data_IF_952661940175
#
_entry.id   IF_952661940175
#
_cell.length_a   1.000
_cell.length_b   1.000
_cell.length_c   1.000
_cell.angle_alpha   90.00
_cell.angle_beta   90.00
_cell.angle_gamma   90.00
#
_symmetry.space_group_name_H-M   'P 1'
#
loop_
_entity.id
_entity.type
_entity.pdbx_description
1 polymer ?
#
# COMPACT_ATOMS: atom_id res chain seq x y z
N UNK A 1 81.08 36.63 -65.74
CA UNK A 1 81.11 35.67 -64.57
C UNK A 1 79.66 35.76 -63.93
N UNK A 2 78.73 34.91 -63.99
CA UNK A 2 77.44 34.63 -63.00
C UNK A 2 77.46 33.21 -62.85
N UNK A 3 77.21 33.05 -61.61
CA UNK A 3 77.08 32.00 -60.90
C UNK A 3 75.05 31.52 -61.19
N UNK A 4 74.55 30.52 -61.25
CA UNK A 4 73.48 30.33 -60.80
C UNK A 4 72.88 29.75 -59.58
N UNK A 5 72.24 30.59 -58.98
CA UNK A 5 71.56 29.71 -57.46
C UNK A 5 70.55 28.68 -58.08
N UNK A 6 71.08 27.18 -57.34
CA UNK A 6 69.64 26.22 -57.57
C UNK A 6 69.09 26.53 -55.90
N UNK A 7 67.42 26.75 -56.42
CA UNK A 7 66.41 27.03 -55.57
C UNK A 7 66.16 25.36 -55.07
N UNK A 8 66.32 25.09 -54.18
CA UNK A 8 65.60 23.46 -53.89
C UNK A 8 64.66 23.64 -53.01
N UNK A 9 63.34 23.33 -53.90
CA UNK A 9 62.05 22.94 -53.73
C UNK A 9 61.81 22.11 -52.80
N UNK A 10 61.72 22.16 -51.60
CA UNK A 10 61.65 21.42 -50.32
C UNK A 10 59.54 21.28 -50.33
N UNK A 11 59.70 20.07 -50.77
CA UNK A 11 58.07 19.86 -50.98
C UNK A 11 57.60 18.98 -49.44
N UNK A 12 56.60 20.11 -48.44
CA UNK A 12 56.09 19.47 -47.69
C UNK A 12 55.00 18.49 -47.80
N UNK A 13 55.37 17.35 -47.70
CA UNK A 13 54.30 16.22 -47.85
C UNK A 13 53.79 16.36 -46.29
N UNK A 14 52.50 17.19 -46.25
CA UNK A 14 51.39 17.07 -44.94
C UNK A 14 50.70 15.50 -45.09
N UNK A 15 51.74 14.70 -44.16
CA UNK A 15 50.48 13.47 -43.80
C UNK A 15 49.65 14.17 -43.14
N UNK A 16 48.48 14.51 -43.75
CA UNK A 16 47.20 14.02 -42.71
C UNK A 16 47.11 12.40 -42.43
N UNK A 17 47.52 12.65 -40.77
CA UNK A 17 47.03 11.82 -40.39
C UNK A 17 45.56 11.83 -39.95
N UNK A 18 45.09 11.09 -41.11
CA UNK A 18 43.38 10.75 -40.76
C UNK A 18 43.42 9.88 -39.45
N UNK A 19 42.85 10.46 -37.96
CA UNK A 19 42.49 10.25 -37.00
C UNK A 19 40.98 8.93 -37.13
N UNK A 20 41.42 7.46 -37.59
CA UNK A 20 40.18 6.98 -37.50
C UNK A 20 40.04 7.23 -36.48
N UNK A 21 38.91 7.94 -36.50
CA UNK A 21 37.94 7.80 -35.14
C UNK A 21 37.02 6.21 -34.93
N UNK A 22 38.09 5.50 -34.06
CA UNK A 22 37.35 4.44 -33.09
C UNK A 22 36.28 4.24 -32.85
N UNK A 23 35.27 3.90 -34.12
CA UNK A 23 34.15 3.61 -34.09
C UNK A 23 34.11 2.40 -33.02
N UNK A 24 33.74 2.74 -31.90
CA UNK A 24 33.25 1.25 -31.10
C UNK A 24 32.55 0.67 -31.34
N UNK A 25 32.61 -0.39 -31.85
CA UNK A 25 31.28 -0.91 -31.98
C UNK A 25 30.84 -1.66 -31.05
N UNK A 26 29.83 -1.04 -31.15
CA UNK A 26 28.66 -1.70 -29.70
C UNK A 26 28.92 -3.17 -29.76
N UNK A 27 29.29 -3.77 -28.20
CA UNK A 27 29.48 -5.08 -28.13
C UNK A 27 28.40 -5.83 -27.33
N UNK A 28 28.01 -6.77 -27.78
CA UNK A 28 26.67 -7.62 -27.77
C UNK A 28 27.23 -8.80 -26.25
N UNK A 29 26.09 -8.21 -25.04
CA UNK A 29 27.04 -9.11 -23.72
C UNK A 29 26.50 -10.56 -23.39
N UNK A 30 24.92 -9.85 -24.11
CA UNK A 30 23.74 -11.08 -23.82
C UNK A 30 22.69 -10.92 -25.20
N UNK A 31 22.57 -12.41 -25.24
CA UNK A 31 21.44 -12.47 -26.55
C UNK A 31 20.05 -12.77 -25.75
N UNK A 32 18.96 -12.62 -26.41
CA UNK A 32 17.81 -12.58 -25.00
C UNK A 32 16.33 -12.69 -26.04
N UNK A 33 16.62 -13.92 -26.20
CA UNK A 33 15.65 -14.02 -27.52
C UNK A 33 16.29 -13.93 -28.87
N UNK A 34 15.07 -12.96 -29.41
CA UNK A 34 15.73 -11.98 -30.69
C UNK A 34 16.09 -10.37 -30.41
N UNK A 35 16.09 -10.52 -28.94
CA UNK A 35 16.47 -8.65 -28.63
C UNK A 35 18.56 -9.45 -28.09
N UNK A 36 19.09 -7.98 -27.93
CA UNK A 36 20.14 -7.76 -27.21
C UNK A 36 20.52 -7.27 -26.37
N UNK A 37 21.32 -7.37 -25.22
CA UNK A 37 21.75 -6.59 -24.13
C UNK A 37 23.35 -6.03 -24.55
N UNK A 38 23.66 -4.84 -24.76
CA UNK A 38 24.93 -4.29 -25.43
C UNK A 38 25.52 -3.40 -24.12
N UNK A 39 27.12 -3.46 -24.34
CA UNK A 39 28.09 -3.54 -23.24
C UNK A 39 27.81 -1.96 -22.81
N UNK A 40 27.43 -0.74 -23.64
CA UNK A 40 26.92 0.29 -22.80
C UNK A 40 25.65 0.46 -22.11
N UNK A 41 24.92 -0.59 -22.36
CA UNK A 41 23.42 -0.60 -21.45
C UNK A 41 24.22 -0.88 -20.30
N UNK A 42 24.92 -2.11 -20.15
CA UNK A 42 25.54 -2.86 -18.76
C UNK A 42 26.00 -1.52 -18.15
N UNK A 43 27.23 -1.00 -18.61
CA UNK A 43 28.47 0.26 -17.85
C UNK A 43 27.24 1.52 -17.80
N UNK A 44 26.18 1.96 -18.21
CA UNK A 44 25.39 3.04 -17.86
C UNK A 44 24.28 2.32 -16.68
N UNK A 45 24.05 1.26 -16.50
CA UNK A 45 23.06 0.82 -15.41
C UNK A 45 24.06 0.39 -14.12
N UNK A 46 25.44 -0.17 -14.24
CA UNK A 46 26.46 -0.49 -13.20
C UNK A 46 26.83 1.39 -12.61
N UNK A 47 27.29 2.36 -13.05
CA UNK A 47 27.21 3.32 -12.99
C UNK A 47 25.47 4.40 -12.19
N UNK A 48 24.92 3.90 -12.70
CA UNK A 48 23.54 4.16 -11.78
C UNK A 48 23.60 3.09 -10.38
N UNK A 49 23.23 2.53 -10.64
CA UNK A 49 23.90 1.02 -9.44
C UNK A 49 24.70 1.67 -8.19
N UNK A 50 25.64 1.97 -8.63
CA UNK A 50 27.31 2.37 -7.91
C UNK A 50 26.75 3.52 -6.97
N UNK A 51 26.37 4.38 -7.89
CA UNK A 51 25.47 5.30 -7.17
C UNK A 51 24.55 5.74 -6.32
N UNK A 52 23.45 4.82 -6.33
CA UNK A 52 22.37 4.25 -5.37
C UNK A 52 23.15 3.15 -4.38
N UNK A 53 23.68 2.59 -4.06
CA UNK A 53 24.29 1.99 -3.48
C UNK A 53 25.24 3.22 -2.51
N UNK A 54 26.26 3.79 -2.60
CA UNK A 54 26.98 5.01 -2.02
C UNK A 54 25.79 5.66 -1.40
N UNK A 55 24.79 5.98 -2.01
CA UNK A 55 23.77 7.44 -1.62
C UNK A 55 23.06 6.48 -0.46
N UNK A 56 23.11 5.06 -0.72
CA UNK A 56 22.04 4.49 0.74
C UNK A 56 22.89 3.91 2.02
N UNK A 57 24.87 4.38 1.74
CA UNK A 57 25.66 3.32 2.51
C UNK A 57 25.61 2.25 2.80
N UNK A 58 25.20 1.57 1.49
CA UNK A 58 25.13 -0.14 1.04
C UNK A 58 26.53 -0.64 0.85
N UNK A 59 27.29 -1.39 1.66
CA UNK A 59 28.70 -2.11 0.90
C UNK A 59 28.72 -2.54 0.06
N UNK A 60 29.43 -2.13 -1.29
CA UNK A 60 29.43 -2.77 -2.69
C UNK A 60 29.94 -3.96 -2.05
N UNK A 61 29.14 -4.71 -3.42
CA UNK A 61 29.38 -5.76 -3.72
C UNK A 61 30.68 -6.01 -4.47
N UNK A 62 31.76 -7.66 -4.72
CA UNK A 62 32.25 -7.22 -5.52
C UNK A 62 32.34 -7.36 -6.94
N UNK A 63 33.01 -6.34 -7.68
CA UNK A 63 32.77 -6.41 -9.31
C UNK A 63 32.39 -6.84 -10.23
N UNK A 64 32.87 -8.23 -9.91
CA UNK A 64 32.15 -9.35 -11.08
C UNK A 64 30.48 -9.86 -10.65
N UNK A 65 30.53 -9.51 -9.37
CA UNK A 65 29.02 -9.87 -8.59
C UNK A 65 27.97 -9.12 -8.91
N UNK A 66 28.33 -7.74 -8.77
CA UNK A 66 27.42 -6.58 -9.46
C UNK A 66 27.15 -6.37 -10.68
N UNK A 67 28.41 -6.84 -11.68
CA UNK A 67 28.08 -6.97 -12.91
C UNK A 67 26.95 -7.90 -13.28
N UNK A 68 27.64 -9.26 -12.85
CA UNK A 68 26.77 -10.48 -13.24
C UNK A 68 25.11 -9.95 -12.59
N UNK A 69 24.88 -9.44 -11.57
CA UNK A 69 23.65 -8.93 -11.27
C UNK A 69 22.88 -7.98 -11.99
N UNK A 70 23.56 -6.84 -12.27
CA UNK A 70 23.28 -5.64 -13.58
C UNK A 70 22.69 -6.29 -14.62
N UNK A 71 23.30 -7.25 -14.93
CA UNK A 71 22.93 -7.46 -16.63
C UNK A 71 21.82 -8.78 -16.59
N UNK A 72 21.72 -9.58 -15.11
CA UNK A 72 20.81 -10.69 -14.90
C UNK A 72 19.44 -9.64 -15.12
N UNK A 73 19.30 -8.42 -14.25
CA UNK A 73 18.48 -7.05 -14.34
C UNK A 73 17.95 -6.35 -15.98
N UNK A 74 18.96 -6.47 -16.31
CA UNK A 74 19.05 -5.92 -17.93
C UNK A 74 18.34 -7.09 -18.73
N UNK A 75 18.79 -8.49 -18.49
CA UNK A 75 17.77 -9.17 -19.01
C UNK A 75 16.57 -9.79 -19.09
N UNK A 76 16.66 -9.73 -17.75
CA UNK A 76 14.60 -9.55 -17.07
C UNK A 76 13.97 -8.25 -17.66
N UNK A 77 14.63 -6.98 -17.85
CA UNK A 77 13.98 -6.12 -18.18
C UNK A 77 13.67 -6.07 -19.22
N UNK A 78 14.63 -6.47 -20.97
CA UNK A 78 14.64 -7.14 -22.04
C UNK A 78 12.89 -7.86 -22.01
N UNK A 79 13.27 -8.76 -21.77
CA UNK A 79 12.36 -10.21 -21.47
C UNK A 79 10.70 -9.14 -21.17
N UNK A 80 10.50 -8.53 -20.09
CA UNK A 80 9.50 -8.09 -19.73
C UNK A 80 9.35 -6.76 -20.96
N UNK A 81 9.77 -6.71 -21.75
CA UNK A 81 9.89 -5.40 -22.67
C UNK A 81 8.78 -6.41 -23.78
N UNK A 82 9.74 -7.06 -24.27
CA UNK A 82 9.01 -8.26 -25.44
C UNK A 82 7.93 -8.53 -25.13
N UNK A 83 7.53 -8.93 -23.80
CA UNK A 83 6.49 -9.65 -23.15
C UNK A 83 5.08 -7.83 -23.64
N UNK A 84 5.78 -6.74 -23.02
CA UNK A 84 4.87 -6.18 -23.03
C UNK A 84 4.57 -5.51 -24.64
N UNK A 85 5.64 -5.91 -25.27
CA UNK A 85 5.43 -5.46 -26.87
C UNK A 85 4.33 -6.30 -27.80
N UNK A 86 4.75 -7.49 -27.31
CA UNK A 86 3.50 -8.38 -27.62
C UNK A 86 2.34 -8.90 -27.78
N UNK A 87 2.11 -8.04 -26.44
CA UNK A 87 0.56 -7.80 -25.81
C UNK A 87 0.55 -6.53 -25.85
N UNK A 88 1.25 -5.52 -27.35
CA UNK A 88 0.33 -3.97 -27.34
C UNK A 88 0.40 -3.27 -26.09
N UNK A 89 0.69 -3.41 -24.92
CA UNK A 89 1.49 -2.15 -24.24
C UNK A 89 1.91 -0.90 -24.54
N UNK A 90 1.87 0.21 -24.71
CA UNK A 90 2.05 1.49 -25.45
C UNK A 90 2.31 2.32 -24.38
N UNK A 91 3.52 3.22 -24.08
CA UNK A 91 2.86 4.49 -23.58
C UNK A 91 2.68 5.75 -24.58
N UNK A 92 1.58 6.73 -24.66
CA UNK A 92 1.55 7.82 -25.57
C UNK A 92 2.12 8.90 -25.01
N UNK A 93 2.81 9.73 -25.64
CA UNK A 93 3.64 10.87 -25.41
C UNK A 93 2.63 12.14 -24.18
N UNK A 94 1.74 11.76 -24.23
CA UNK A 94 0.84 12.57 -22.97
C UNK A 94 0.99 12.05 -21.91
N UNK A 95 0.91 11.06 -21.76
CA UNK A 95 1.64 9.97 -20.48
C UNK A 95 2.30 9.85 -20.16
N UNK A 96 3.61 9.87 -20.72
CA UNK A 96 5.00 10.17 -20.90
C UNK A 96 5.18 11.47 -19.88
N UNK A 97 4.98 12.56 -20.36
CA UNK A 97 5.38 14.14 -20.35
C UNK A 97 4.33 14.46 -19.24
N UNK A 98 2.99 13.48 -18.72
CA UNK A 98 2.78 13.97 -17.17
C UNK A 98 3.32 13.33 -16.52
N UNK A 99 4.08 12.10 -16.67
CA UNK A 99 5.13 10.85 -15.69
C UNK A 99 6.45 11.95 -15.76
N UNK A 100 7.02 12.85 -16.43
CA UNK A 100 8.52 13.52 -16.27
C UNK A 100 7.79 14.87 -15.47
N UNK A 101 6.58 15.40 -15.32
CA UNK A 101 6.10 16.36 -14.72
C UNK A 101 5.88 16.57 -12.84
N UNK A 102 5.59 14.80 -12.90
CA UNK A 102 5.31 14.42 -11.42
C UNK A 102 7.08 13.84 -11.06
N UNK A 103 7.84 13.66 -11.97
CA UNK A 103 8.92 13.54 -11.26
C UNK A 103 9.88 14.89 -10.70
N UNK A 104 9.83 15.90 -11.59
CA UNK A 104 10.07 17.03 -11.31
C UNK A 104 9.28 17.49 -10.02
N UNK A 105 7.72 17.74 -10.06
CA UNK A 105 7.06 18.12 -9.00
C UNK A 105 7.55 17.26 -7.74
N UNK A 106 7.73 16.15 -7.28
CA UNK A 106 8.53 15.10 -6.27
C UNK A 106 9.39 15.46 -5.67
N UNK A 107 9.96 16.25 -6.53
CA UNK A 107 11.63 16.91 -6.76
C UNK A 107 11.34 18.27 -6.22
N UNK A 108 10.56 18.88 -6.42
CA UNK A 108 10.57 20.27 -5.81
C UNK A 108 11.11 21.01 -7.09
N UNK A 109 11.06 20.09 -8.51
CA UNK A 109 11.40 21.36 -9.46
C UNK A 109 10.38 21.56 -10.30
N UNK A 110 11.34 22.66 -11.13
CA UNK A 110 10.33 22.71 -12.79
C UNK A 110 10.71 22.11 -13.58
N UNK A 111 10.35 21.43 -14.91
CA UNK A 111 10.77 20.97 -16.17
C UNK A 111 12.05 21.59 -16.30
N UNK A 112 12.57 22.58 -16.10
CA UNK A 112 13.71 23.36 -16.70
C UNK A 112 14.64 22.66 -15.60
N UNK A 113 14.54 23.24 -14.04
CA UNK A 113 15.55 22.95 -13.16
C UNK A 113 15.67 20.93 -13.42
N UNK A 114 14.55 19.93 -13.81
CA UNK A 114 14.72 18.95 -13.60
C UNK A 114 15.99 18.18 -14.91
N UNK A 115 15.76 19.32 -15.95
CA UNK A 115 16.78 18.77 -16.96
C UNK A 115 18.10 19.39 -16.59
N UNK A 116 18.51 20.98 -15.74
CA UNK A 116 19.55 21.40 -15.81
C UNK A 116 20.55 20.07 -14.53
N UNK A 117 19.70 19.81 -13.76
CA UNK A 117 19.42 18.81 -12.86
C UNK A 117 19.91 17.28 -13.30
N UNK A 118 19.41 16.62 -14.39
CA UNK A 118 19.95 15.67 -15.19
C UNK A 118 21.57 15.78 -15.66
N UNK A 119 21.54 16.96 -16.58
CA UNK A 119 22.41 17.44 -17.37
C UNK A 119 23.83 17.40 -16.65
N UNK A 120 23.83 17.60 -15.25
CA UNK A 120 25.06 17.76 -13.96
C UNK A 120 25.31 16.73 -13.71
N UNK A 121 24.47 15.54 -13.68
CA UNK A 121 24.81 14.31 -13.64
C UNK A 121 25.45 13.57 -15.28
N UNK A 122 25.44 14.11 -16.19
CA UNK A 122 25.70 13.77 -17.38
C UNK A 122 24.94 12.85 -17.77
N UNK A 123 23.93 13.30 -17.52
CA UNK A 123 21.68 12.49 -18.25
C UNK A 123 21.70 13.29 -18.91
N UNK A 124 21.22 12.82 -20.46
CA UNK A 124 20.47 13.37 -21.25
C UNK A 124 19.10 13.43 -20.93
N UNK A 125 17.90 13.83 -21.14
CA UNK A 125 16.84 14.12 -21.28
C UNK A 125 16.11 13.19 -21.87
N UNK A 126 16.66 13.01 -23.65
CA UNK A 126 15.96 12.01 -24.21
C UNK A 126 16.12 10.68 -23.40
N UNK A 127 16.99 9.96 -22.99
CA UNK A 127 17.48 9.08 -22.11
C UNK A 127 16.92 8.79 -20.97
N UNK A 128 16.45 10.39 -20.54
CA UNK A 128 15.71 9.76 -18.95
C UNK A 128 14.44 9.24 -19.43
N UNK A 129 13.66 10.18 -20.75
CA UNK A 129 12.32 9.82 -20.86
C UNK A 129 12.51 8.70 -21.30
N UNK A 130 13.01 7.93 -22.15
CA UNK A 130 12.85 6.41 -22.61
C UNK A 130 13.26 5.30 -21.40
N UNK A 131 14.25 5.70 -19.81
CA UNK A 131 14.09 4.99 -18.96
C UNK A 131 12.61 5.43 -18.41
N UNK A 132 11.76 6.18 -18.34
CA UNK A 132 10.26 6.24 -17.56
C UNK A 132 9.50 5.56 -18.46
N UNK A 133 10.01 5.35 -19.61
CA UNK A 133 8.69 5.18 -20.62
C UNK A 133 8.64 3.64 -20.50
N UNK A 134 10.19 2.50 -20.83
CA UNK A 134 10.22 1.56 -19.97
C UNK A 134 9.71 1.32 -18.58
N UNK A 135 10.34 1.79 -17.43
CA UNK A 135 9.98 1.83 -16.44
C UNK A 135 8.11 1.72 -16.18
N UNK A 136 6.92 2.66 -17.16
CA UNK A 136 5.85 2.75 -17.17
C UNK A 136 5.19 1.62 -17.70
N UNK A 137 5.62 0.68 -18.99
CA UNK A 137 5.40 -0.19 -19.74
C UNK A 137 5.71 -1.35 -19.02
N UNK A 138 7.13 -1.49 -18.39
CA UNK A 138 7.09 -2.75 -17.21
C UNK A 138 5.84 -2.86 -16.32
N UNK A 139 5.97 -1.68 -15.65
CA UNK A 139 4.53 -1.27 -14.63
C UNK A 139 3.33 -1.76 -14.68
N UNK A 140 3.05 -1.13 -16.32
CA UNK A 140 1.35 -1.69 -16.80
C UNK A 140 1.57 -3.04 -17.28
N UNK A 141 2.64 -3.89 -17.99
CA UNK A 141 2.20 -5.64 -18.31
C UNK A 141 2.49 -5.71 -16.46
N UNK A 142 3.06 -5.35 -15.30
CA UNK A 142 2.92 -6.09 -14.29
C UNK A 142 1.79 -6.18 -13.44
N UNK A 143 1.45 -5.15 -14.00
CA UNK A 143 -0.12 -5.01 -13.16
C UNK A 143 -1.52 -5.80 -14.12
N UNK A 144 -0.86 -6.17 -15.63
CA UNK A 144 -2.17 -6.35 -16.13
C UNK A 144 -1.99 -8.55 -15.67
N UNK A 145 -0.54 -8.25 -15.77
CA UNK A 145 -0.46 -10.16 -15.24
C UNK A 145 -1.09 -10.33 -13.86
N UNK A 146 -0.58 -9.83 -13.35
CA UNK A 146 -1.11 -9.63 -11.87
C UNK A 146 -2.66 -9.83 -11.65
N UNK A 147 -3.28 -8.45 -12.34
CA UNK A 147 -5.05 -8.93 -12.34
C UNK A 147 -5.55 -10.20 -12.71
N UNK A 148 -4.69 -10.49 -13.72
CA UNK A 148 -5.19 -12.16 -14.20
C UNK A 148 -4.77 -13.19 -13.50
N UNK A 149 -3.81 -12.94 -12.67
CA UNK A 149 -3.49 -14.81 -11.95
C UNK A 149 -4.03 -14.10 -10.58
N UNK A 150 -3.87 -13.17 -10.17
CA UNK A 150 -3.84 -12.64 -8.75
C UNK A 150 -6.04 -12.89 -8.74
N UNK A 151 -6.32 -13.90 -7.97
CA UNK A 151 -7.44 -14.27 -7.73
C UNK A 151 -7.49 -14.11 -5.91
N UNK A 152 -8.57 -13.40 -5.27
CA UNK A 152 -9.05 -13.73 -4.09
C UNK A 152 -10.60 -14.31 -3.80
N UNK A 153 -10.15 -14.99 -2.90
CA UNK A 153 -11.84 -16.05 -2.50
C UNK A 153 -12.37 -14.88 -1.09
N UNK A 154 -13.44 -15.27 -1.15
CA UNK A 154 -14.41 -15.43 0.41
C UNK A 154 -13.27 -15.68 1.58
N UNK A 155 -13.38 -17.32 1.36
CA UNK A 155 -12.81 -17.63 2.32
C UNK A 155 -11.41 -17.05 2.72
N UNK A 156 -10.82 -17.02 1.86
CA UNK A 156 -9.29 -15.74 2.37
C UNK A 156 -9.78 -15.06 3.35
N UNK A 157 -10.79 -14.34 2.57
CA UNK A 157 -10.61 -12.52 3.54
C UNK A 157 -11.11 -13.16 4.83
N UNK A 158 -12.53 -13.83 5.04
CA UNK A 158 -12.62 -14.27 6.27
C UNK A 158 -11.58 -15.00 7.41
N UNK A 159 -11.12 -15.63 6.39
CA UNK A 159 -9.67 -15.96 7.54
C UNK A 159 -9.29 -15.27 7.66
N UNK A 160 -8.76 -14.38 6.79
CA UNK A 160 -7.85 -12.85 7.12
C UNK A 160 -8.18 -12.45 8.64
N UNK A 161 -9.49 -12.25 8.09
CA UNK A 161 -10.59 -10.95 8.85
C UNK A 161 -10.49 -11.47 10.87
N UNK A 162 -10.59 -13.48 10.57
CA UNK A 162 -10.90 -14.05 11.64
C UNK A 162 -9.72 -14.09 12.29
N UNK A 163 -8.41 -14.27 11.83
CA UNK A 163 -7.14 -14.13 12.46
C UNK A 163 -6.49 -12.68 12.77
N UNK A 164 -7.02 -12.00 12.21
CA UNK A 164 -6.74 -10.51 12.50
C UNK A 164 -7.37 -9.86 13.68
N UNK A 165 -8.80 -10.12 13.83
CA UNK A 165 -9.80 -9.92 15.12
C UNK A 165 -9.00 -10.65 16.19
N UNK A 166 -8.56 -12.00 15.80
CA UNK A 166 -8.39 -12.52 17.68
C UNK A 166 -7.09 -12.06 18.10
N UNK A 167 -5.99 -11.35 16.90
CA UNK A 167 -4.90 -10.73 17.24
C UNK A 167 -4.83 -9.45 17.71
N UNK A 168 -6.33 -8.52 17.57
CA UNK A 168 -5.95 -7.05 17.96
C UNK A 168 -6.98 -6.99 19.49
N UNK A 169 -7.52 -8.01 19.87
CA UNK A 169 -8.42 -7.88 20.77
C UNK A 169 -7.59 -8.79 21.91
N UNK A 170 -7.91 -7.99 23.08
CA UNK A 170 -7.55 -7.98 24.82
C UNK A 170 -8.51 -8.33 25.29
N UNK A 171 -8.18 -9.37 26.52
CA UNK A 171 -8.59 -9.99 27.61
C UNK A 171 -8.42 -9.56 28.67
N UNK A 172 -9.34 -8.82 29.37
CA UNK A 172 -9.07 -9.02 31.16
C UNK A 172 -9.32 -10.48 31.50
N UNK A 173 -8.46 -10.68 32.49
CA UNK A 173 -8.30 -12.54 32.89
C UNK A 173 -8.36 -12.27 34.03
N UNK A 174 -8.94 -12.84 34.83
CA UNK A 174 -8.48 -13.25 36.34
C UNK A 174 -8.22 -14.93 36.47
N UNK A 175 -7.93 -15.09 37.49
CA UNK A 175 -6.89 -17.21 37.12
C UNK A 175 -7.02 -17.88 38.56
N UNK A 176 -7.68 -18.33 38.68
CA UNK A 176 -7.50 -19.46 40.26
C UNK A 176 -6.66 -20.47 39.38
N UNK A 177 -5.63 -21.21 40.47
CA UNK A 177 -4.75 -22.33 40.38
C UNK A 177 -4.72 -23.14 41.57
N UNK A 178 -4.98 -24.21 41.31
CA UNK A 178 -4.68 -25.48 42.42
C UNK A 178 -3.24 -25.67 42.05
N UNK A 179 -2.45 -25.99 42.82
CA UNK A 179 -1.11 -25.86 42.71
C UNK A 179 -0.97 -27.42 42.43
N UNK A 180 -0.03 -28.04 41.47
CA UNK A 180 0.08 -29.84 41.85
C UNK A 180 1.41 -30.14 41.67
N UNK A 181 2.24 -30.59 42.49
CA UNK A 181 3.73 -30.33 42.86
C UNK A 181 4.12 -31.22 41.23
N UNK A 182 5.33 -30.78 40.71
CA UNK A 182 5.64 -31.84 39.35
C UNK A 182 6.19 -33.38 39.34
N UNK A 183 6.57 -33.65 41.23
CA UNK A 183 6.55 -35.42 41.07
C UNK A 183 5.24 -35.87 42.01
N UNK A 184 3.86 -35.38 41.75
CA UNK A 184 2.93 -35.62 42.53
C UNK A 184 2.56 -36.86 42.41
N UNK A 185 2.10 -37.76 43.36
CA UNK A 185 1.56 -39.01 43.03
C UNK A 185 0.16 -38.89 42.23
N UNK A 186 -0.25 -39.99 41.68
CA UNK A 186 -1.42 -40.15 40.91
C UNK A 186 -2.78 -39.84 41.88
N UNK A 187 -2.98 -39.81 43.33
CA UNK A 187 -4.09 -39.55 43.87
C UNK A 187 -3.60 -37.60 44.54
N UNK A 188 -2.36 -37.51 44.79
CA UNK A 188 -2.15 -36.31 44.96
C UNK A 188 -3.36 -35.03 43.76
N UNK A 189 -3.09 -35.72 42.44
CA UNK A 189 -3.43 -35.34 41.34
C UNK A 189 -5.18 -35.15 41.29
N UNK A 190 -5.47 -36.12 41.58
CA UNK A 190 -7.05 -36.62 41.62
C UNK A 190 -7.47 -35.56 43.14
N UNK A 191 -6.51 -35.99 43.94
CA UNK A 191 -7.13 -34.35 45.15
C UNK A 191 -7.79 -32.91 44.55
N UNK A 192 -6.46 -32.96 44.25
CA UNK A 192 -6.16 -31.27 43.20
C UNK A 192 -7.06 -31.42 42.50
N UNK A 193 -7.34 -32.17 41.40
CA UNK A 193 -9.33 -32.01 40.64
C UNK A 193 -9.54 -31.99 41.76
N UNK A 194 -10.23 -32.62 42.19
CA UNK A 194 -11.99 -32.76 43.09
C UNK A 194 -11.42 -31.41 43.82
N UNK A 195 -10.62 -30.71 44.18
CA UNK A 195 -10.74 -29.29 44.48
C UNK A 195 -10.58 -28.24 43.46
N UNK A 196 -10.36 -28.55 42.26
CA UNK A 196 -10.54 -27.49 41.61
C UNK A 196 -11.76 -27.74 40.97
N UNK A 197 -12.65 -29.10 41.06
CA UNK A 197 -14.07 -29.30 40.95
C UNK A 197 -15.07 -28.46 41.57
N UNK A 198 -14.59 -28.85 43.15
CA UNK A 198 -15.15 -28.06 43.77
C UNK A 198 -15.12 -26.56 44.09
N UNK A 199 -13.81 -25.70 43.80
CA UNK A 199 -13.92 -24.20 43.24
C UNK A 199 -15.48 -23.67 42.11
N UNK A 200 -15.20 -24.85 40.97
CA UNK A 200 -16.26 -24.21 39.63
C UNK A 200 -17.67 -24.61 40.79
N UNK A 201 -17.71 -25.89 41.44
CA UNK A 201 -19.29 -25.56 42.24
C UNK A 201 -19.51 -24.50 42.92
N UNK A 202 -18.55 -24.07 43.19
CA UNK A 202 -19.13 -22.81 44.11
C UNK A 202 -19.14 -21.58 43.69
N UNK A 203 -18.60 -21.46 42.59
CA UNK A 203 -18.43 -20.44 40.76
C UNK A 203 -19.98 -20.68 40.53
N UNK A 204 -20.43 -21.64 40.69
CA UNK A 204 -21.62 -22.00 39.67
C UNK A 204 -23.04 -21.52 40.95
N UNK A 205 -22.49 -22.06 42.43
CA UNK A 205 -23.26 -21.21 43.17
C UNK A 205 -23.55 -19.60 43.63
N UNK A 206 -22.76 -19.07 42.68
CA UNK A 206 -22.72 -17.89 42.48
C UNK A 206 -21.92 -17.13 43.42
N UNK A 207 -20.84 -17.81 44.09
CA UNK A 207 -19.60 -16.89 44.94
C UNK A 207 -18.71 -16.01 43.76
N UNK A 208 -18.58 -14.98 44.09
CA UNK A 208 -17.36 -14.41 43.82
C UNK A 208 -16.25 -14.77 43.70
N UNK A 209 -15.98 -14.57 42.25
CA UNK A 209 -14.47 -15.29 41.61
C UNK A 209 -13.68 -14.89 42.59
N UNK A 210 -13.68 -13.03 42.57
CA UNK A 210 -12.57 -12.41 43.86
C UNK A 210 -12.24 -13.39 44.64
N UNK A 211 -13.51 -13.35 45.66
CA UNK A 211 -13.57 -14.49 47.02
C UNK A 211 -13.05 -15.76 46.60
N UNK A 212 -13.45 -16.43 45.95
CA UNK A 212 -13.14 -18.24 45.90
C UNK A 212 -11.70 -17.68 45.32
N UNK A 213 -11.02 -16.90 44.98
CA UNK A 213 -9.43 -16.76 44.26
C UNK A 213 -8.50 -16.60 45.69
N UNK A 214 -9.36 -16.14 46.34
CA UNK A 214 -8.37 -14.95 47.27
C UNK A 214 -8.29 -16.24 48.49
N UNK A 215 -9.40 -17.47 48.46
CA UNK A 215 -9.38 -18.15 49.72
C UNK A 215 -8.60 -19.84 49.04
N UNK A 216 -8.77 -20.33 47.92
CA UNK A 216 -8.17 -21.35 47.14
C UNK A 216 -7.39 -21.30 46.10
N UNK A 217 -7.30 -20.21 45.39
CA UNK A 217 -6.03 -20.06 44.59
C UNK A 217 -4.46 -19.93 45.44
N UNK A 218 -3.81 -20.88 44.60
CA UNK A 218 -2.38 -20.99 45.02
C UNK A 218 -1.30 -20.18 44.24
N UNK A 219 -2.06 -19.40 43.18
CA UNK A 219 -1.52 -18.49 42.44
C UNK A 219 -1.00 -17.11 43.49
N UNK A 220 0.31 -16.63 42.90
CA UNK A 220 0.90 -14.72 43.45
C UNK A 220 -0.48 -14.05 43.18
N UNK A 221 -1.41 -13.78 42.54
CA UNK A 221 -2.52 -12.74 42.45
C UNK A 221 -3.37 -13.41 43.41
N UNK A 222 -3.60 -14.24 43.75
CA UNK A 222 -4.65 -14.65 44.66
C UNK A 222 -5.68 -13.91 46.00
N UNK A 223 -4.50 -13.41 46.26
CA UNK A 223 -5.29 -12.25 46.88
C UNK A 223 -5.72 -10.37 46.38
N UNK A 224 -5.05 -10.66 45.20
CA UNK A 224 -5.64 -9.69 44.18
C UNK A 224 -7.02 -10.12 43.07
N UNK A 225 -7.92 -10.89 43.72
CA UNK A 225 -8.76 -11.91 43.00
C UNK A 225 -8.33 -12.50 42.03
N UNK A 226 -7.11 -12.71 41.90
CA UNK A 226 -6.85 -13.58 41.25
C UNK A 226 -6.12 -12.97 39.21
N UNK A 227 -6.38 -11.21 39.57
CA UNK A 227 -6.34 -10.17 38.24
C UNK A 227 -5.29 -10.71 37.59
N UNK A 228 -5.17 -10.55 36.63
CA UNK A 228 -3.75 -11.31 35.90
C UNK A 228 -3.48 -10.07 34.36
N UNK A 229 -4.14 -8.75 34.72
CA UNK A 229 -4.56 -7.70 33.69
C UNK A 229 -4.80 -8.05 32.45
N UNK A 230 -4.78 -6.69 31.67
CA UNK A 230 -4.79 -6.71 30.18
C UNK A 230 -3.84 -7.42 29.46
N UNK A 231 -4.37 -8.87 28.46
CA UNK A 231 -3.52 -9.95 27.88
C UNK A 231 -3.91 -9.30 26.54
N UNK A 232 -2.84 -9.19 25.37
CA UNK A 232 -3.54 -9.52 23.79
C UNK A 232 -3.77 -11.13 23.74
N UNK A 233 -4.39 -11.33 22.29
CA UNK A 233 -4.55 -12.43 22.48
C UNK A 233 -3.56 -13.51 22.12
N UNK A 234 -2.23 -12.98 21.73
CA UNK A 234 -0.65 -13.46 21.41
C UNK A 234 0.03 -14.04 22.82
N UNK A 235 -0.66 -13.10 24.12
CA UNK A 235 -0.21 -13.71 25.11
C UNK A 235 -1.31 -14.00 26.35
N UNK A 236 -1.97 -14.98 25.97
CA UNK A 236 -3.28 -15.81 26.31
C UNK A 236 -2.11 -17.46 26.75
N UNK A 237 -3.16 -17.66 27.97
CA UNK A 237 -2.24 -19.01 28.31
C UNK A 237 -2.25 -19.82 27.58
N UNK A 238 -0.74 -20.24 27.09
CA UNK A 238 -1.13 -21.57 25.68
C UNK A 238 -2.09 -23.19 25.97
N UNK A 239 -2.36 -23.10 27.19
CA UNK A 239 -2.90 -24.50 27.77
C UNK A 239 -4.66 -24.38 27.58
N UNK A 240 -4.98 -22.66 27.68
CA UNK A 240 -6.20 -22.29 27.80
C UNK A 240 -7.15 -21.43 26.81
N UNK A 241 -5.85 -21.10 25.79
CA UNK A 241 -6.46 -19.43 25.01
C UNK A 241 -7.74 -19.61 23.81
N UNK A 242 -7.66 -21.44 23.86
CA UNK A 242 -8.84 -21.57 22.59
C UNK A 242 -10.56 -21.47 23.47
N UNK A 243 -9.97 -22.11 24.75
CA UNK A 243 -11.36 -21.97 25.64
C UNK A 243 -11.76 -20.53 26.47
N UNK A 244 -10.19 -20.12 26.54
CA UNK A 244 -10.56 -18.43 27.03
C UNK A 244 -11.53 -17.49 25.58
N UNK A 245 -10.68 -17.67 24.59
CA UNK A 245 -11.61 -16.91 23.32
C UNK A 245 -12.88 -17.37 23.11
N UNK A 246 -13.61 -18.35 23.60
CA UNK A 246 -14.54 -18.81 23.40
C UNK A 246 -15.71 -18.44 24.65
N UNK A 247 -15.19 -17.54 25.29
CA UNK A 247 -15.89 -17.38 26.86
C UNK A 247 -16.75 -15.76 26.40
N UNK A 248 -17.69 -15.46 27.30
CA UNK A 248 -18.44 -14.70 27.02
C UNK A 248 -17.69 -13.54 28.69
N UNK A 249 -17.72 -12.18 28.57
CA UNK A 249 -17.10 -11.77 29.63
C UNK A 249 -18.46 -12.10 31.07
N UNK A 250 -17.27 -12.13 32.08
CA UNK A 250 -18.03 -13.01 33.62
C UNK A 250 -17.88 -13.96 32.97
N UNK A 251 -17.95 -15.14 31.87
CA UNK A 251 -17.86 -16.61 31.70
C UNK A 251 -16.32 -16.94 32.10
N UNK A 252 -16.48 -18.43 32.73
CA UNK A 252 -14.99 -19.00 33.38
C UNK A 252 -15.02 -20.74 32.45
N UNK A 253 -13.49 -20.70 32.78
CA UNK A 253 -13.21 -22.22 31.98
C UNK A 253 -13.45 -23.25 33.02
N UNK A 254 -13.68 -24.58 32.55
CA UNK A 254 -13.81 -25.50 33.09
C UNK A 254 -12.01 -25.58 33.70
N UNK A 255 -11.72 -26.64 35.07
CA UNK A 255 -10.71 -26.51 35.15
C UNK A 255 -9.57 -27.29 34.50
N UNK A 256 -8.52 -26.37 33.82
CA UNK A 256 -7.64 -26.68 33.12
C UNK A 256 -6.23 -27.20 33.16
N UNK A 257 -5.75 -28.72 33.10
CA UNK A 257 -4.40 -29.55 33.60
C UNK A 257 -3.49 -28.80 32.75
N UNK A 258 -2.36 -28.31 33.15
CA UNK A 258 -1.48 -27.25 33.23
C UNK A 258 0.08 -28.02 33.65
N UNK A 259 1.16 -28.02 33.56
CA UNK A 259 2.58 -28.33 34.46
C UNK A 259 2.27 -27.88 36.09
N UNK A 260 1.92 -26.72 35.89
CA UNK A 260 2.04 -25.73 37.45
C UNK A 260 0.62 -26.37 38.24
N UNK A 261 -0.64 -27.42 37.69
CA UNK A 261 -1.71 -27.74 38.49
C UNK A 261 -2.69 -27.49 37.72
N UNK A 262 -4.03 -27.24 38.26
CA UNK A 262 -5.63 -27.30 37.40
C UNK A 262 -5.52 -25.64 37.13
N UNK A 263 -6.06 -24.95 36.32
CA UNK A 263 -5.89 -23.46 35.95
C UNK A 263 -7.43 -23.28 35.89
N UNK A 264 -8.54 -22.28 36.47
CA UNK A 264 -9.54 -22.18 36.01
C UNK A 264 -9.40 -20.50 35.68
N UNK A 265 -9.59 -20.18 34.71
CA UNK A 265 -9.57 -18.46 33.93
C UNK A 265 -11.05 -18.03 33.71
N UNK A 266 -11.43 -16.74 34.34
CA UNK A 266 -12.23 -16.48 33.65
C UNK A 266 -11.98 -14.86 32.94
N UNK A 267 -13.32 -14.59 31.91
CA UNK A 267 -12.84 -13.42 31.04
C UNK A 267 -13.52 -11.98 31.65
N UNK A 268 -12.97 -11.14 31.97
CA UNK A 268 -13.92 -10.26 33.30
C UNK A 268 -14.17 -9.45 32.18
N UNK A 269 -13.73 -8.78 31.08
CA UNK A 269 -13.58 -7.96 30.48
C UNK A 269 -13.14 -8.00 28.62
N UNK A 270 -13.45 -7.45 27.33
CA UNK A 270 -12.66 -7.57 26.40
C UNK A 270 -12.66 -6.38 25.79
N UNK A 271 -10.74 -5.85 25.49
CA UNK A 271 -11.16 -4.76 24.53
C UNK A 271 -10.37 -5.17 23.01
N UNK A 272 -10.58 -4.06 22.53
CA UNK A 272 -9.85 -4.16 21.20
C UNK A 272 -10.86 -4.90 20.11
N UNK A 273 -10.28 -4.68 19.04
CA UNK A 273 -11.55 -5.02 17.61
C UNK A 273 -12.74 -4.43 17.22
N UNK A 274 -13.08 -3.26 18.20
CA UNK A 274 -13.57 -2.26 18.49
C UNK A 274 -14.47 -1.90 17.23
N UNK A 275 -15.65 -1.56 17.41
CA UNK A 275 -16.34 -1.28 16.23
C UNK A 275 -16.10 0.19 15.65
N UNK A 276 -15.37 0.35 14.60
CA UNK A 276 -14.68 1.28 13.61
C UNK A 276 -16.27 2.22 13.32
N UNK A 277 -16.66 3.57 14.13
CA UNK A 277 -17.64 4.13 14.06
C UNK A 277 -17.35 4.79 12.67
N UNK A 278 -17.64 5.25 11.71
CA UNK A 278 -17.82 6.51 10.37
C UNK A 278 -18.41 7.17 10.39
N UNK A 279 -18.25 8.28 10.16
CA UNK A 279 -19.46 9.56 10.30
C UNK A 279 -19.80 9.83 8.90
N UNK A 280 -21.31 9.62 8.61
CA UNK A 280 -21.43 9.78 6.98
C UNK A 280 -22.34 10.96 6.77
N UNK A 281 -22.32 11.76 5.68
CA UNK A 281 -22.72 13.01 5.50
C UNK A 281 -23.82 12.00 4.32
N UNK A 282 -24.80 12.77 4.45
CA UNK A 282 -26.23 12.99 3.19
C UNK A 282 -25.98 14.09 2.97
N UNK A 283 -25.26 14.11 1.47
CA UNK A 283 -25.32 15.32 0.65
C UNK A 283 -26.09 15.08 0.00
N UNK A 284 -26.06 16.81 -0.37
CA UNK A 284 -27.08 16.98 -2.11
C UNK A 284 -25.54 18.35 -2.56
N UNK A 285 -25.58 18.24 -3.90
CA UNK A 285 -24.87 19.02 -4.69
C UNK A 285 -25.48 19.66 -6.29
N UNK A 286 -24.89 20.78 -6.35
CA UNK A 286 -25.09 21.77 -7.56
C UNK A 286 -23.63 21.96 -8.00
N UNK A 287 -23.43 21.67 -9.51
CA UNK A 287 -22.20 21.41 -10.06
C UNK A 287 -22.69 22.87 -11.37
N UNK A 288 -21.34 23.59 -11.41
CA UNK A 288 -21.23 24.15 -12.51
C UNK A 288 -20.29 23.86 -13.21
N UNK A 289 -20.28 22.94 -14.29
CA UNK A 289 -19.21 22.72 -15.30
C UNK A 289 -18.47 23.45 -16.28
N UNK A 290 -17.46 23.99 -15.85
CA UNK A 290 -16.48 25.24 -16.44
C UNK A 290 -15.99 24.44 -17.98
N UNK A 291 -16.01 25.11 -19.39
CA UNK A 291 -15.74 24.89 -20.73
C UNK A 291 -15.17 25.80 -21.32
N UNK A 292 -15.33 26.13 -22.65
CA UNK A 292 -14.78 27.35 -23.70
C UNK A 292 -15.70 28.65 -23.87
N UNK A 293 -17.26 28.19 -23.25
CA UNK A 293 -18.40 28.97 -23.31
C UNK A 293 -18.89 29.81 -21.63
N UNK A 294 -18.28 28.58 -20.69
CA UNK A 294 -18.99 28.97 -19.64
C UNK A 294 -17.18 29.19 -18.82
N UNK A 295 -17.10 30.50 -18.44
CA UNK A 295 -15.92 31.03 -17.94
C UNK A 295 -15.94 30.35 -15.95
N UNK A 296 -14.76 29.97 -15.37
CA UNK A 296 -14.75 30.14 -13.79
C UNK A 296 -15.76 31.31 -12.94
N UNK A 297 -15.80 32.72 -13.97
CA UNK A 297 -16.46 33.89 -13.21
C UNK A 297 -17.93 33.40 -13.08
N UNK A 298 -18.26 32.88 -14.99
CA UNK A 298 -19.67 33.15 -14.76
C UNK A 298 -20.61 31.40 -13.81
N UNK A 299 -19.42 30.80 -13.97
CA UNK A 299 -20.09 29.42 -12.93
C UNK A 299 -19.90 29.71 -11.62
N UNK A 300 -18.85 30.96 -10.91
CA UNK A 300 -19.18 31.02 -9.86
C UNK A 300 -20.61 32.25 -9.23
N UNK A 301 -20.76 32.95 -10.46
CA UNK A 301 -21.16 34.39 -10.16
C UNK A 301 -23.00 32.95 -10.37
N UNK A 302 -23.61 32.39 -11.33
CA UNK A 302 -24.49 31.38 -11.37
C UNK A 302 -24.38 30.75 -10.09
N UNK A 303 -23.72 30.10 -9.19
CA UNK A 303 -23.94 29.65 -7.88
C UNK A 303 -23.72 30.59 -6.53
N UNK A 304 -23.41 31.39 -7.21
CA UNK A 304 -23.89 32.47 -5.89
C UNK A 304 -25.30 33.00 -6.07
N UNK A 305 -25.72 33.00 -7.09
CA UNK A 305 -27.27 33.30 -7.32
C UNK A 305 -28.12 32.21 -6.74
N UNK A 306 -27.39 31.02 -7.07
CA UNK A 306 -28.20 30.01 -6.65
C UNK A 306 -28.35 29.81 -5.13
N UNK A 307 -26.85 30.52 -3.82
CA UNK A 307 -26.80 29.97 -2.62
C UNK A 307 -27.90 31.21 -2.27
N UNK A 308 -27.59 32.02 -2.89
CA UNK A 308 -28.43 33.41 -2.14
C UNK A 308 -30.17 32.75 -2.33
N UNK A 309 -30.75 32.33 -3.36
CA UNK A 309 -31.99 32.09 -3.41
C UNK A 309 -32.55 30.96 -2.54
N UNK A 310 -30.81 29.58 -2.15
CA UNK A 310 -31.17 28.74 -1.15
C UNK A 310 -31.70 29.04 0.26
N UNK A 311 -30.44 30.12 0.51
CA UNK A 311 -30.87 30.90 1.79
C UNK A 311 -32.06 31.57 1.96
N UNK A 312 -32.31 32.34 0.77
CA UNK A 312 -33.54 32.61 1.04
C UNK A 312 -34.92 32.01 1.10
N UNK A 313 -34.36 30.49 0.88
CA UNK A 313 -35.97 29.85 1.48
C UNK A 313 -36.15 28.79 0.36
N UNK A 314 -35.45 28.97 -1.10
CA UNK A 314 -35.75 28.27 -2.18
C UNK A 314 -34.99 26.45 -2.09
N UNK A 315 -36.15 25.69 -2.30
CA UNK A 315 -35.71 24.23 -2.45
C UNK A 315 -34.53 23.84 -3.15
N UNK A 316 -33.68 22.97 -2.59
CA UNK A 316 -32.41 23.06 -2.81
C UNK A 316 -32.27 21.71 -4.23
N UNK A 317 -33.11 21.21 -3.89
CA UNK A 317 -33.81 20.19 -5.10
C UNK A 317 -34.09 20.48 -6.45
N UNK A 318 -35.50 21.52 -6.20
CA UNK A 318 -35.70 21.84 -7.51
C UNK A 318 -34.60 22.96 -8.13
N UNK A 319 -33.39 23.54 -7.19
CA UNK A 319 -32.56 23.89 -7.99
C UNK A 319 -31.49 23.29 -8.58
N UNK A 320 -31.16 22.53 -7.73
CA UNK A 320 -29.97 21.27 -8.24
C UNK A 320 -30.79 20.78 -9.77
N UNK A 321 -32.01 20.14 -9.80
CA UNK A 321 -32.55 19.92 -11.22
C UNK A 321 -32.93 20.68 -12.26
N UNK A 322 -32.96 22.06 -11.94
CA UNK A 322 -32.69 22.91 -12.89
C UNK A 322 -31.74 23.52 -13.26
N UNK A 323 -30.48 23.32 -12.48
CA UNK A 323 -28.99 24.06 -13.06
C UNK A 323 -27.98 23.36 -12.60
N UNK A 324 -27.89 21.93 -12.18
CA UNK A 324 -27.00 21.29 -11.60
C UNK A 324 -25.94 20.82 -13.34
N UNK A 325 -25.22 20.86 -13.75
CA UNK A 325 -24.56 20.06 -15.19
C UNK A 325 -24.07 18.80 -14.59
N UNK A 326 -24.33 18.16 -13.12
CA UNK A 326 -24.09 16.45 -12.91
C UNK A 326 -24.99 15.75 -13.77
N UNK A 327 -24.73 14.88 -14.73
CA UNK A 327 -26.06 14.45 -15.23
C UNK A 327 -25.78 13.33 -14.15
N UNK A 328 -25.84 12.75 -13.16
CA UNK A 328 -25.76 11.56 -12.73
C UNK A 328 -26.84 11.85 -11.14
N UNK A 329 -27.02 13.32 -10.75
CA UNK A 329 -27.40 13.46 -9.68
C UNK A 329 -28.55 14.15 -9.71
N UNK A 330 -28.26 15.44 -11.07
CA UNK A 330 -28.96 16.49 -10.89
C UNK A 330 -31.13 15.88 -10.59
N UNK A 331 -31.03 15.08 -11.66
CA UNK A 331 -32.16 14.52 -11.74
C UNK A 331 -32.77 14.33 -10.56
N UNK A 332 -32.16 13.71 -9.87
CA UNK A 332 -32.83 13.26 -8.07
C UNK A 332 -32.38 14.72 -6.83
N UNK A 333 -32.51 15.89 -7.79
CA UNK A 333 -32.42 16.83 -6.88
C UNK A 333 -31.21 16.97 -6.20
N UNK A 334 -30.08 17.00 -7.09
CA UNK A 334 -28.62 17.08 -6.74
C UNK A 334 -28.04 15.94 -5.18
N UNK A 335 -29.32 14.51 -4.94
CA UNK A 335 -28.57 13.82 -3.95
C UNK A 335 -27.56 12.76 -4.39
N UNK A 336 -26.61 13.15 -3.45
CA UNK A 336 -25.66 11.95 -3.59
C UNK A 336 -25.49 10.53 -2.56
N UNK A 337 -26.52 10.76 -1.79
CA UNK A 337 -27.16 9.70 -0.69
C UNK A 337 -25.98 10.03 0.37
N UNK A 338 -26.00 8.65 1.51
CA UNK A 338 -24.96 8.80 2.78
C UNK A 338 -23.67 8.11 2.39
N UNK A 339 -22.42 9.37 2.40
CA UNK A 339 -20.87 9.09 1.64
C UNK A 339 -20.30 9.47 3.10
N UNK A 340 -19.45 8.76 3.24
CA UNK A 340 -17.86 9.17 4.13
C UNK A 340 -17.15 10.60 3.67
N UNK A 341 -17.33 11.84 4.17
CA UNK A 341 -16.63 12.92 3.84
C UNK A 341 -14.90 12.30 3.12
N UNK A 342 -14.37 11.10 4.05
CA UNK A 342 -13.26 10.93 4.00
C UNK A 342 -12.63 10.01 2.02
N UNK A 343 -13.78 9.87 1.56
CA UNK A 343 -13.95 9.03 0.28
C UNK A 343 -14.40 10.21 -0.91
N UNK A 344 -14.39 11.41 -0.27
CA UNK A 344 -14.92 12.53 -1.20
C UNK A 344 -13.42 13.36 -1.84
N UNK A 345 -13.39 14.25 -2.96
CA UNK A 345 -12.27 14.60 -3.56
C UNK A 345 -11.88 15.75 -2.23
N UNK A 346 -10.44 16.09 -2.37
CA UNK A 346 -9.93 17.05 -0.97
C UNK A 346 -10.96 18.30 -1.13
N UNK A 347 -10.90 19.25 -2.29
CA UNK A 347 -11.97 20.56 -2.21
C UNK A 347 -13.51 20.49 -1.90
N UNK A 348 -13.87 18.59 -2.08
CA UNK A 348 -15.42 18.83 -1.45
C UNK A 348 -15.06 18.52 -0.18
N UNK A 349 -14.38 17.42 0.14
CA UNK A 349 -14.14 16.84 1.47
C UNK A 349 -14.33 18.30 2.64
N UNK A 350 -13.21 19.21 2.34
CA UNK A 350 -13.03 20.51 2.87
C UNK A 350 -14.21 21.36 3.21
N UNK A 351 -14.96 21.43 1.61
CA UNK A 351 -16.04 22.30 1.93
C UNK A 351 -17.37 21.66 2.97
N UNK A 352 -17.33 20.51 3.08
CA UNK A 352 -18.72 19.86 3.67
C UNK A 352 -17.94 19.66 5.53
N UNK A 353 -17.08 18.77 5.70
CA UNK A 353 -16.51 18.49 7.34
C UNK A 353 -17.19 19.39 8.02
N UNK A 354 -16.85 20.56 7.59
CA UNK A 354 -17.38 21.90 9.32
C UNK A 354 -18.78 22.10 9.40
N UNK A 355 -19.46 21.78 8.03
CA UNK A 355 -21.26 22.06 8.42
C UNK A 355 -22.07 21.34 8.97
N UNK A 356 -23.29 21.86 9.50
CA UNK A 356 -24.27 20.92 10.32
C UNK A 356 -25.04 20.65 9.41
N UNK A 357 -25.92 19.67 9.75
CA UNK A 357 -27.37 19.10 8.98
C UNK A 357 -27.73 20.27 9.02
N UNK A 358 -28.39 20.47 7.60
CA UNK A 358 -29.45 21.33 6.94
C UNK A 358 -28.33 22.81 6.56
N UNK A 359 -27.24 22.34 6.98
CA UNK A 359 -26.29 23.80 6.07
C UNK A 359 -25.55 23.51 4.46
N UNK A 360 -25.40 24.59 3.95
CA UNK A 360 -25.19 24.92 2.48
C UNK A 360 -23.54 25.44 2.83
N UNK A 361 -22.64 24.74 1.62
CA UNK A 361 -21.28 24.96 1.99
C UNK A 361 -21.01 26.75 1.28
N UNK A 362 -19.96 27.23 1.73
CA UNK A 362 -19.67 27.90 0.29
C UNK A 362 -19.01 27.55 -1.06
N UNK A 363 -19.32 28.48 -2.11
CA UNK A 363 -18.66 27.86 -3.37
C UNK A 363 -17.37 27.36 -3.15
N UNK A 364 -17.17 26.36 -4.03
CA UNK A 364 -15.67 25.42 -3.96
C UNK A 364 -15.61 24.93 -5.66
N UNK A 365 -14.18 24.65 -5.01
CA UNK A 365 -13.81 24.08 -6.62
C UNK A 365 -13.41 22.62 -6.75
N UNK A 366 -13.90 21.80 -7.83
CA UNK A 366 -12.92 20.61 -7.67
C UNK A 366 -12.46 20.38 -9.49
N UNK A 367 -12.09 19.25 -9.54
CA UNK A 367 -11.71 19.35 -10.95
C UNK A 367 -13.09 19.55 -11.78
N UNK A 368 -14.00 18.68 -11.89
CA UNK A 368 -15.73 18.54 -12.62
C UNK A 368 -15.91 19.97 -12.71
N UNK A 369 -15.83 21.40 -11.68
CA UNK A 369 -16.00 22.74 -11.65
C UNK A 369 -16.22 22.95 -10.88
N UNK A 370 -17.31 23.92 -10.84
CA UNK A 370 -17.59 24.91 -9.55
C UNK A 370 -18.86 24.04 -8.98
N UNK A 371 -18.50 23.92 -7.47
CA UNK A 371 -19.96 23.44 -6.64
C UNK A 371 -20.55 24.27 -5.65
N UNK A 372 -21.87 24.24 -5.67
CA UNK A 372 -22.23 24.05 -3.86
C UNK A 372 -22.85 22.97 -3.63
N UNK A 373 -22.65 22.63 -1.90
CA UNK A 373 -23.22 21.02 -1.23
C UNK A 373 -24.15 21.60 -0.12
N UNK A 374 -25.36 21.00 0.20
CA UNK A 374 -25.72 21.13 0.79
C UNK A 374 -25.43 19.58 2.17
N UNK A 375 -25.61 19.50 3.31
CA UNK A 375 -25.55 18.34 4.34
C UNK A 375 -26.90 18.59 4.57
N UNK A 376 -27.69 17.18 4.03
CA UNK A 376 -28.94 16.80 4.57
C UNK A 376 -29.10 16.34 6.08
N UNK A 377 -28.31 16.02 6.64
CA UNK A 377 -28.25 15.17 7.76
C UNK A 377 -26.93 14.55 8.19
N UNK A 378 -27.03 13.59 8.71
CA UNK A 378 -25.28 13.27 9.78
C UNK A 378 -25.31 11.91 10.42
N UNK A 379 -24.77 10.79 10.15
CA UNK A 379 -24.92 9.62 10.88
C UNK A 379 -24.25 8.93 11.44
N UNK A 380 -23.72 8.26 12.47
CA UNK A 380 -22.58 7.31 12.81
C UNK A 380 -23.01 6.12 12.05
N UNK A 381 -22.41 5.27 11.30
CA UNK A 381 -22.08 3.81 11.27
C UNK A 381 -21.03 2.77 11.58
N UNK A 382 -21.52 1.47 11.69
CA UNK A 382 -20.40 0.77 12.36
C UNK A 382 -19.98 0.26 10.63
N UNK A 383 -18.38 0.57 10.76
CA UNK A 383 -18.14 0.21 9.08
C UNK A 383 -16.91 -1.10 9.59
N UNK A 384 -16.98 -1.46 10.61
CA UNK A 384 -15.91 -2.37 11.17
C UNK A 384 -15.83 -3.42 10.24
N UNK A 385 -16.85 -4.47 9.80
CA UNK A 385 -16.71 -5.24 9.08
C UNK A 385 -16.05 -4.86 7.40
N UNK A 386 -17.00 -3.68 7.03
CA UNK A 386 -16.35 -3.20 5.37
C UNK A 386 -14.97 -2.75 5.40
N UNK A 387 -14.34 -2.56 6.56
CA UNK A 387 -12.81 -1.64 7.02
C UNK A 387 -11.95 -3.05 6.79
N UNK A 388 -12.49 -3.85 7.76
CA UNK A 388 -11.76 -4.90 7.70
C UNK A 388 -11.83 -5.96 6.79
N UNK A 389 -13.09 -5.90 5.79
CA UNK A 389 -12.88 -6.55 4.45
C UNK A 389 -11.93 -5.64 3.49
N UNK A 390 -11.78 -4.52 3.43
CA UNK A 390 -11.02 -4.13 2.63
C UNK A 390 -9.35 -4.06 2.91
N UNK A 391 -9.03 -4.00 4.24
CA UNK A 391 -7.60 -4.52 4.61
C UNK A 391 -7.69 -5.95 4.31
N UNK A 392 -7.77 -6.47 4.56
CA UNK A 392 -8.16 -7.81 4.32
C UNK A 392 -7.75 -8.04 2.86
N UNK A 393 -8.28 -7.76 1.94
CA UNK A 393 -8.49 -7.70 0.58
C UNK A 393 -7.33 -7.04 -0.28
N UNK A 394 -7.04 -5.83 0.51
CA UNK A 394 -5.94 -5.28 0.27
C UNK A 394 -4.53 -6.38 0.48
N UNK A 395 -4.18 -6.31 1.78
CA UNK A 395 -3.56 -7.42 2.21
C UNK A 395 -2.81 -8.34 1.29
N UNK A 396 -4.06 -9.34 1.15
CA UNK A 396 -3.57 -10.60 0.58
C UNK A 396 -3.53 -10.71 -0.94
N UNK A 397 -4.13 -9.40 -1.14
CA UNK A 397 -3.93 -8.93 -2.76
C UNK A 397 -2.32 -8.50 -2.80
N UNK A 398 -1.76 -7.45 -1.71
CA UNK A 398 -0.36 -7.28 -1.87
C UNK A 398 0.43 -8.75 -2.09
N UNK A 399 0.44 -9.46 -0.98
CA UNK A 399 1.05 -10.77 -0.50
C UNK A 399 1.42 -11.90 -1.93
N UNK A 400 -0.53 -11.99 -2.26
CA UNK A 400 -0.51 -12.81 -4.12
C UNK A 400 0.00 -11.79 -4.76
N UNK A 401 0.32 -10.96 -5.42
CA UNK A 401 0.65 -10.11 -6.03
C UNK A 401 2.35 -10.28 -6.52
N UNK A 402 3.03 -9.96 -4.71
CA UNK A 402 4.68 -10.46 -5.03
C UNK A 402 4.63 -11.63 -5.20
N UNK A 403 4.22 -12.90 -4.42
CA UNK A 403 4.76 -14.66 -5.22
C UNK A 403 4.24 -14.48 -6.32
N UNK A 404 3.34 -14.44 -7.39
CA UNK A 404 2.96 -14.31 -8.53
C UNK A 404 3.54 -13.54 -9.39
N UNK A 405 4.05 -12.36 -8.96
CA UNK A 405 5.04 -11.60 -9.35
C UNK A 405 6.61 -12.41 -9.62
N UNK A 406 7.07 -13.36 -8.24
CA UNK A 406 8.27 -13.87 -8.59
C UNK A 406 8.50 -15.44 -9.40
N UNK A 407 6.87 -15.41 -8.98
CA UNK A 407 6.99 -17.21 -9.99
C UNK A 407 6.69 -16.42 -11.29
N UNK A 408 6.03 -15.51 -11.93
CA UNK A 408 6.07 -15.42 -13.29
C UNK A 408 7.35 -14.79 -14.02
N UNK A 409 8.16 -14.05 -13.05
CA UNK A 409 9.21 -13.54 -13.39
C UNK A 409 10.53 -14.70 -13.63
N UNK A 410 10.29 -16.05 -13.10
CA UNK A 410 10.97 -17.44 -12.92
C UNK A 410 10.88 -17.68 -14.11
N UNK A 411 9.31 -18.33 -14.50
CA UNK A 411 8.64 -18.69 -15.97
C UNK A 411 9.48 -18.17 -16.77
N UNK A 412 8.95 -16.72 -17.26
CA UNK A 412 9.84 -15.86 -17.80
C UNK A 412 11.21 -16.24 -18.33
N UNK A 413 12.29 -16.42 -17.10
CA UNK A 413 13.34 -16.23 -17.05
C UNK A 413 13.82 -18.32 -17.80
N UNK A 414 12.68 -18.83 -17.74
CA UNK A 414 12.56 -20.21 -17.64
C UNK A 414 12.08 -20.71 -19.57
N UNK A 415 11.58 -19.77 -19.59
CA UNK A 415 11.15 -20.00 -21.17
C UNK A 415 11.97 -19.36 -22.72
N UNK A 416 12.83 -18.32 -21.91
CA UNK A 416 13.81 -17.36 -22.34
C UNK A 416 14.75 -18.01 -23.03
N UNK A 417 14.95 -17.80 -24.12
CA UNK A 417 16.65 -17.98 -24.34
C UNK A 417 17.45 -17.37 -24.39
N UNK A 418 18.47 -17.48 -23.79
CA UNK A 418 19.72 -16.44 -22.73
C UNK A 418 20.50 -16.89 -23.24
N UNK A 419 21.91 -16.14 -24.13
CA UNK A 419 23.18 -16.68 -24.18
C UNK A 419 23.88 -15.48 -23.74
N UNK A 420 24.67 -15.84 -22.31
CA UNK A 420 25.60 -14.39 -21.69
C UNK A 420 26.96 -14.55 -22.55
N UNK A 421 27.66 -13.23 -22.52
CA UNK A 421 28.55 -12.97 -23.60
C UNK A 421 29.44 -12.10 -21.95
N UNK A 422 29.55 -12.30 -20.70
CA UNK A 422 30.31 -11.52 -19.62
C UNK A 422 31.79 -11.97 -19.84
N UNK A 423 32.04 -13.45 -20.22
CA UNK A 423 33.35 -13.98 -19.74
C UNK A 423 34.37 -13.84 -20.81
N UNK A 424 33.48 -13.77 -22.08
CA UNK A 424 33.87 -14.02 -23.42
C UNK A 424 34.81 -12.85 -23.73
N UNK A 425 36.04 -13.05 -23.03
CA UNK A 425 37.36 -12.03 -23.75
C UNK A 425 37.47 -12.04 -25.37
N UNK A 426 36.84 -11.13 -25.86
CA UNK A 426 37.61 -11.45 -28.05
C UNK A 426 39.24 -11.35 -27.64
#
# INVERSE_FOLDING_TARGET
MARPLIATLLLLLSLNIAQAQEVVLERIIALVNDDVVLASELETELISVRQDLEQRNVRMPPAEELRRQVLERLIMQTLQLNVAERRGIRVDSATLDAAVRRVAERNGLSLTGLRDALETQGLDMARFREQLRREIVISRLRQQVMNQRVDITEQEIQQFIERNRSLDREYRLEQILISVPEAASANAIAEARARADAVVERLDAGESFARVAASESDARNALEGGDMGWRPASQLPQTGADAIRELEPGQYTSPLRTPAGFQIYRLRETRGGDEQMIRQANLRHIVIATNEVVTDTDARMRLQALRERIMGGSDFADLARANSDDPTSAGDGGDLGWIDPDNLPPGFRSAVTSLEAGEVSEIFRTRGGWHIAEVVDWRERDASETIAREEAEAAIRQRKSEEETELWLRELREEAYVESRLGAAG
#
